data_IF_909425510663
#
_entry.id   IF_909425510663
#
_cell.length_a   1.000
_cell.length_b   1.000
_cell.length_c   1.000
_cell.angle_alpha   90.00
_cell.angle_beta   90.00
_cell.angle_gamma   90.00
#
_symmetry.space_group_name_H-M   'P 1'
#
loop_
_entity.id
_entity.type
_entity.pdbx_description
1 polymer ?
#
# COMPACT_ATOMS: atom_id res chain seq x y z
N UNK A 1 -6.83 0.23 -5.64
CA UNK A 1 -5.48 -0.15 -6.20
C UNK A 1 -4.73 0.73 -5.78
N UNK A 2 -4.20 0.47 -5.10
CA UNK A 2 -2.66 1.34 -4.48
C UNK A 2 -1.62 1.64 -5.98
N UNK A 3 -1.73 2.73 -6.41
CA UNK A 3 -0.43 2.61 -7.44
C UNK A 3 1.15 2.82 -7.01
N UNK A 4 1.60 1.86 -7.97
CA UNK A 4 3.17 1.99 -7.87
C UNK A 4 3.81 3.14 -7.16
N UNK A 5 3.10 4.38 -7.47
CA UNK A 5 3.51 5.46 -7.28
C UNK A 5 3.00 5.87 -6.07
N UNK A 6 2.09 5.63 -5.17
CA UNK A 6 1.60 5.64 -3.78
C UNK A 6 2.55 5.09 -2.86
N UNK A 7 3.42 3.60 -3.73
CA UNK A 7 4.11 2.72 -2.73
C UNK A 7 5.49 3.11 -2.65
N UNK A 8 5.73 3.78 -3.43
CA UNK A 8 7.32 4.52 -3.83
C UNK A 8 7.53 5.88 -2.64
N UNK A 9 6.31 6.59 -2.41
CA UNK A 9 6.10 7.69 -2.03
C UNK A 9 5.99 7.60 0.08
N UNK A 10 5.29 6.16 -0.47
CA UNK A 10 5.35 5.71 1.19
C UNK A 10 6.78 5.39 1.70
N UNK A 11 7.43 4.59 0.95
CA UNK A 11 8.86 4.15 1.19
C UNK A 11 10.15 5.55 1.35
N UNK A 12 9.66 6.62 0.12
CA UNK A 12 10.25 7.72 0.37
C UNK A 12 10.10 8.14 1.49
N UNK A 13 8.90 8.01 2.11
CA UNK A 13 8.95 8.85 3.44
C UNK A 13 9.58 8.36 4.41
N UNK A 14 9.17 7.30 4.92
CA UNK A 14 9.89 5.95 5.55
C UNK A 14 10.90 6.14 5.76
N UNK A 15 11.94 5.77 4.44
CA UNK A 15 13.30 5.34 4.57
C UNK A 15 14.08 6.88 4.48
N UNK A 16 13.64 7.70 3.54
CA UNK A 16 14.56 8.73 3.26
C UNK A 16 14.22 10.31 4.22
N UNK A 17 13.32 10.62 4.39
CA UNK A 17 12.71 11.30 5.41
C UNK A 17 12.14 10.85 6.86
N UNK A 18 12.53 9.65 7.09
CA UNK A 18 12.36 8.81 8.64
C UNK A 18 11.16 9.62 9.13
N UNK A 19 10.45 9.39 8.16
CA UNK A 19 8.92 9.53 9.32
C UNK A 19 7.98 8.41 9.49
N UNK A 20 7.28 8.85 10.63
CA UNK A 20 6.64 7.23 11.13
C UNK A 20 5.27 6.63 10.38
N UNK A 21 5.01 5.76 10.70
CA UNK A 21 3.77 5.28 9.79
C UNK A 21 2.60 6.24 10.13
N UNK A 22 2.36 6.62 11.50
CA UNK A 22 0.96 7.13 11.31
C UNK A 22 0.92 8.47 10.65
N UNK A 23 2.19 9.37 10.72
CA UNK A 23 2.45 10.49 10.13
C UNK A 23 1.97 10.24 8.33
N UNK A 24 2.65 9.40 7.84
CA UNK A 24 2.85 9.08 6.25
C UNK A 24 1.21 8.67 6.03
N UNK A 25 0.75 7.97 6.78
CA UNK A 25 -1.20 7.68 7.08
C UNK A 25 -1.59 8.86 6.77
N UNK A 26 -1.58 9.88 7.42
CA UNK A 26 -2.09 11.17 7.73
C UNK A 26 -2.22 12.17 6.51
N UNK A 27 -0.38 12.13 6.20
CA UNK A 27 -0.64 13.21 4.98
C UNK A 27 -1.04 12.55 4.29
N UNK A 28 -0.56 11.40 3.60
CA UNK A 28 -1.03 10.47 2.37
C UNK A 28 -2.73 10.22 2.12
N UNK A 29 -3.28 10.30 3.65
CA UNK A 29 -5.12 10.06 3.51
C UNK A 29 -5.06 8.43 3.26
N UNK A 30 -3.70 7.51 3.21
CA UNK A 30 -3.99 6.09 3.43
C UNK A 30 -4.42 5.51 4.75
N UNK A 31 -5.07 4.72 4.63
CA UNK A 31 -4.67 3.80 5.93
C UNK A 31 -3.51 3.01 6.74
N UNK A 32 -3.62 3.25 7.56
CA UNK A 32 -2.31 2.83 8.58
C UNK A 32 -1.75 0.92 8.25
N UNK A 33 -2.49 0.45 7.66
CA UNK A 33 -2.32 -1.04 7.79
C UNK A 33 -1.59 -1.31 5.96
N UNK A 34 -2.10 -0.21 5.51
CA UNK A 34 -1.52 -0.49 4.45
C UNK A 34 -0.06 0.07 4.16
N UNK A 35 -0.11 1.52 4.50
CA UNK A 35 1.59 2.19 4.94
C UNK A 35 2.78 0.86 5.92
N UNK A 36 1.52 -0.22 6.52
CA UNK A 36 2.52 -1.15 7.19
C UNK A 36 3.17 -2.45 6.19
N UNK A 37 1.80 -2.48 5.53
CA UNK A 37 1.82 -3.59 4.23
C UNK A 37 3.44 -3.19 3.18
N UNK A 38 3.02 -2.18 3.33
CA UNK A 38 4.22 -1.97 2.10
C UNK A 38 5.31 -1.67 2.79
N UNK A 39 5.43 -1.39 4.02
CA UNK A 39 6.95 -1.30 4.90
C UNK A 39 7.55 -2.73 4.69
N UNK A 40 6.46 -3.85 5.63
CA UNK A 40 6.98 -4.80 5.86
C UNK A 40 7.16 -5.80 4.60
N UNK A 41 6.35 -6.04 3.35
CA UNK A 41 6.45 -6.88 2.51
C UNK A 41 7.68 -6.33 1.47
N UNK A 42 8.22 -5.20 1.38
CA UNK A 42 9.03 -4.68 0.44
C UNK A 42 8.71 -4.78 -1.09
N UNK A 43 7.10 -5.01 -1.20
CA UNK A 43 6.60 -5.47 -2.36
C UNK A 43 6.47 -4.05 -3.59
N UNK A 44 6.87 -4.34 -5.01
CA UNK A 44 6.81 -2.83 -5.44
C UNK A 44 5.43 -2.66 -5.77
N UNK A 45 4.57 -4.02 -6.15
CA UNK A 45 3.43 -3.54 -6.59
C UNK A 45 2.08 -4.71 -5.93
N UNK A 46 0.75 -4.21 -5.49
CA UNK A 46 0.23 -4.94 -5.18
C UNK A 46 -0.97 -5.28 -6.10
N UNK A 47 -0.64 -6.60 -6.93
CA UNK A 47 -1.96 -7.00 -7.57
C UNK A 47 -3.08 -7.83 -6.78
N UNK A 48 -4.55 -7.17 -7.28
CA UNK A 48 -5.49 -7.70 -6.97
C UNK A 48 -5.52 -9.20 -7.63
N UNK A 49 -5.05 -10.19 -6.98
CA UNK A 49 -5.15 -11.16 -7.67
C UNK A 49 -6.77 -12.13 -7.15
N UNK A 50 -7.86 -12.39 -7.71
CA UNK A 50 -8.79 -13.07 -7.94
C UNK A 50 -8.09 -14.48 -7.97
N UNK A 51 -8.47 -15.00 -7.06
CA UNK A 51 -8.37 -16.58 -7.06
C UNK A 51 -9.27 -17.29 -8.12
N UNK A 52 -10.53 -17.07 -7.72
CA UNK A 52 -11.73 -18.06 -8.22
C UNK A 52 -12.56 -16.11 -8.61
N UNK A 53 -13.09 -16.23 -9.76
CA UNK A 53 -14.07 -15.36 -10.69
C UNK A 53 -15.72 -16.19 -10.21
N UNK A 54 -16.45 -16.00 -9.33
CA UNK A 54 -17.91 -16.35 -8.96
C UNK A 54 -18.17 -16.25 -10.31
N UNK A 55 -19.12 -16.99 -10.73
CA UNK A 55 -20.14 -17.30 -12.10
C UNK A 55 -21.03 -16.44 -11.88
N UNK A 56 -21.75 -15.87 -12.59
CA UNK A 56 -22.91 -14.78 -12.60
C UNK A 56 -23.89 -16.39 -12.47
N UNK A 57 -24.71 -16.34 -11.67
CA UNK A 57 -26.11 -16.77 -11.19
C UNK A 57 -27.16 -17.04 -12.39
N UNK A 58 -27.36 -17.33 -12.77
CA UNK A 58 -28.73 -17.46 -13.62
C UNK A 58 -29.90 -17.65 -13.44
#
# INVERSE_FOLDING_TARGET
MTGVETIARIRFEHFQNGKGIKRIARELGIARDTVRKVLRSGATEFTYKREVQPQRKL
#
